data_IF_958566779524
#
_entry.id   IF_958566779524
#
_cell.length_a   1.000
_cell.length_b   1.000
_cell.length_c   1.000
_cell.angle_alpha   90.00
_cell.angle_beta   90.00
_cell.angle_gamma   90.00
#
_symmetry.space_group_name_H-M   'P 1'
#
loop_
_entity.id
_entity.type
_entity.pdbx_description
1 polymer ?
#
# COMPACT_ATOMS: atom_id res chain seq x y z
N UNK A 1 10.64 3.35 29.17
CA UNK A 1 11.63 3.68 29.05
C UNK A 1 11.97 3.93 27.59
N UNK A 2 12.32 5.07 27.35
CA UNK A 2 12.97 5.39 25.84
C UNK A 2 13.94 5.05 26.34
N UNK A 3 15.09 4.60 24.63
CA UNK A 3 16.63 4.37 24.30
C UNK A 3 17.38 5.68 24.32
N UNK A 4 16.61 6.99 24.46
CA UNK A 4 17.25 8.17 24.34
C UNK A 4 16.47 9.71 24.91
N UNK A 5 17.44 8.45 26.33
CA UNK A 5 17.89 9.72 27.45
C UNK A 5 18.57 10.38 27.07
N UNK A 6 18.31 11.89 27.93
CA UNK A 6 19.23 13.01 27.34
C UNK A 6 20.82 13.34 27.29
N UNK A 7 21.01 13.09 26.07
CA UNK A 7 21.92 13.43 25.19
C UNK A 7 21.73 14.80 24.15
N UNK A 8 21.83 15.63 24.32
CA UNK A 8 22.27 16.61 23.85
C UNK A 8 23.27 16.28 22.35
N UNK A 9 23.94 15.54 22.37
CA UNK A 9 24.81 14.80 21.15
C UNK A 9 24.27 14.10 20.07
N UNK A 10 24.08 14.98 18.76
CA UNK A 10 23.85 13.89 17.59
C UNK A 10 23.95 12.30 17.93
N UNK A 11 23.26 11.60 18.07
CA UNK A 11 23.97 10.12 17.82
C UNK A 11 23.24 9.75 16.77
N UNK A 12 22.93 10.51 15.87
CA UNK A 12 23.20 10.19 13.91
C UNK A 12 24.92 9.77 13.57
N UNK A 13 25.37 8.47 13.17
CA UNK A 13 26.44 8.44 12.90
C UNK A 13 26.76 9.11 12.15
N UNK A 14 28.02 9.69 12.78
CA UNK A 14 28.80 10.37 11.41
C UNK A 14 28.72 9.90 9.99
N UNK A 15 28.63 10.61 8.92
CA UNK A 15 28.69 10.72 7.62
C UNK A 15 30.01 10.26 7.08
N UNK A 16 29.69 8.67 6.71
CA UNK A 16 30.68 7.91 6.13
C UNK A 16 30.63 8.89 4.83
N UNK A 17 31.49 8.82 3.76
CA UNK A 17 32.16 9.44 2.54
C UNK A 17 31.35 8.77 1.43
N UNK A 18 30.69 7.84 1.64
CA UNK A 18 29.92 7.14 0.50
C UNK A 18 28.88 8.25 -0.15
N UNK A 19 29.05 8.05 -1.65
CA UNK A 19 28.25 8.42 -2.57
C UNK A 19 26.66 8.25 -2.15
N UNK A 20 25.82 9.38 -1.65
CA UNK A 20 24.90 8.88 -1.21
C UNK A 20 23.74 7.77 -2.17
N UNK A 21 24.20 6.69 -1.88
CA UNK A 21 23.14 5.85 -2.46
C UNK A 21 21.62 5.53 -2.03
N UNK A 22 21.19 5.89 -0.50
CA UNK A 22 19.87 5.63 0.02
C UNK A 22 19.51 6.73 0.61
N UNK A 23 18.36 7.11 0.64
CA UNK A 23 17.41 8.34 1.19
C UNK A 23 16.03 7.68 1.50
N UNK A 24 15.39 7.96 2.81
CA UNK A 24 14.07 7.78 3.07
C UNK A 24 13.16 8.72 3.31
N UNK A 25 11.67 8.54 2.76
CA UNK A 25 10.87 9.63 2.90
C UNK A 25 9.70 8.68 3.97
N UNK A 26 9.47 9.45 5.28
CA UNK A 26 8.43 9.07 6.06
C UNK A 26 7.13 10.29 6.61
N UNK A 27 5.92 10.09 6.82
CA UNK A 27 4.94 10.46 7.13
C UNK A 27 4.67 10.85 7.81
N UNK A 28 4.71 12.04 9.01
CA UNK A 28 4.49 11.84 10.19
C UNK A 28 3.42 12.91 10.86
N UNK A 29 3.35 12.83 11.94
CA UNK A 29 1.91 12.95 12.37
C UNK A 29 0.76 13.13 11.43
N UNK A 30 -0.20 13.90 11.38
CA UNK A 30 -1.49 14.28 10.20
C UNK A 30 -0.83 14.91 8.74
N UNK A 31 0.30 15.85 8.95
CA UNK A 31 0.51 16.66 8.05
C UNK A 31 1.86 16.86 7.66
N UNK A 32 3.08 15.86 7.81
CA UNK A 32 4.29 16.18 7.94
C UNK A 32 5.31 15.04 7.05
N UNK A 33 5.90 15.54 6.15
CA UNK A 33 6.57 14.88 5.46
C UNK A 33 8.02 14.80 5.09
N UNK A 34 8.69 13.98 5.59
CA UNK A 34 10.02 14.16 5.91
C UNK A 34 10.85 13.56 4.72
N UNK A 35 12.19 14.30 4.92
CA UNK A 35 12.80 13.67 3.92
C UNK A 35 14.29 13.64 4.10
N UNK A 36 14.85 12.64 4.27
CA UNK A 36 16.04 12.50 5.03
C UNK A 36 17.11 11.79 3.58
N UNK A 37 18.49 12.06 3.92
CA UNK A 37 19.71 12.36 2.62
C UNK A 37 19.45 12.54 1.03
N UNK A 38 18.55 13.60 1.06
CA UNK A 38 18.21 14.53 -0.02
C UNK A 38 19.55 15.77 -0.10
N UNK A 39 20.05 16.22 -1.15
CA UNK A 39 21.00 16.89 -1.40
C UNK A 39 19.33 18.20 -1.12
N UNK A 40 20.47 19.49 -0.93
CA UNK A 40 19.18 20.63 -1.35
C UNK A 40 18.66 21.03 -2.49
N UNK A 41 19.41 20.53 -3.33
CA UNK A 41 19.11 20.95 -4.78
C UNK A 41 17.81 20.05 -4.99
N UNK A 42 17.98 18.94 -4.38
CA UNK A 42 16.41 18.04 -4.58
C UNK A 42 15.76 18.13 -3.78
N UNK A 43 15.50 18.70 -2.67
CA UNK A 43 14.61 19.24 -1.87
C UNK A 43 14.16 20.25 -2.33
N UNK A 44 14.71 21.53 -3.52
CA UNK A 44 13.63 22.25 -4.09
C UNK A 44 13.17 21.55 -5.30
N UNK A 45 13.46 20.76 -5.72
CA UNK A 45 12.66 19.71 -6.68
C UNK A 45 11.66 18.96 -6.44
N UNK A 46 11.34 18.60 -5.37
CA UNK A 46 10.57 18.15 -4.36
C UNK A 46 9.91 18.95 -3.76
N UNK A 47 10.16 19.97 -3.39
CA UNK A 47 9.19 20.97 -3.35
C UNK A 47 7.92 21.89 -4.43
N UNK A 48 8.49 21.89 -5.63
CA UNK A 48 8.01 21.95 -6.55
C UNK A 48 7.20 20.65 -7.00
N UNK A 49 7.21 19.03 -7.57
CA UNK A 49 6.19 18.16 -6.97
C UNK A 49 5.00 18.37 -5.75
N UNK A 50 5.36 18.92 -4.33
CA UNK A 50 4.72 18.94 -3.38
C UNK A 50 3.48 19.89 -3.95
N UNK A 51 3.79 21.03 -4.44
CA UNK A 51 3.07 21.97 -4.83
C UNK A 51 2.26 22.07 -6.15
N UNK A 52 2.93 21.35 -6.59
CA UNK A 52 2.40 20.64 -8.25
C UNK A 52 0.72 19.65 -8.26
N UNK A 53 1.28 18.65 -6.77
CA UNK A 53 0.30 17.56 -6.24
C UNK A 53 -0.61 17.62 -5.70
N UNK A 54 -0.21 18.70 -4.53
CA UNK A 54 -0.62 19.12 -3.19
C UNK A 54 -1.59 20.77 -3.66
N UNK A 55 -3.39 20.61 -3.74
CA UNK A 55 -3.83 22.07 -3.85
C UNK A 55 -3.50 22.83 -3.00
N UNK A 56 -4.08 21.74 -1.73
CA UNK A 56 -3.45 23.11 -0.28
C UNK A 56 -2.57 23.51 -0.48
N UNK A 57 -1.39 22.92 -0.56
CA UNK A 57 0.34 23.62 -0.60
C UNK A 57 0.97 23.08 0.71
N UNK A 58 2.10 24.03 0.72
CA UNK A 58 3.10 23.98 2.26
C UNK A 58 2.71 25.20 2.98
N UNK A 59 2.46 24.87 4.30
CA UNK A 59 2.60 25.27 5.50
C UNK A 59 3.42 26.14 5.71
N UNK A 60 4.48 25.04 5.67
CA UNK A 60 6.23 25.45 6.53
C UNK A 60 7.32 24.46 5.90
N UNK A 61 8.43 24.77 6.26
CA UNK A 61 9.59 24.11 5.57
C UNK A 61 10.42 24.06 7.24
N UNK A 62 11.95 23.24 7.02
CA UNK A 62 12.45 23.19 8.31
C UNK A 62 13.24 22.06 7.94
N UNK A 63 14.77 22.83 8.66
CA UNK A 63 15.42 21.53 8.97
C UNK A 63 14.92 20.92 10.26
N UNK A 64 15.11 19.76 10.43
CA UNK A 64 14.98 18.49 11.68
C UNK A 64 15.90 17.56 11.32
N UNK A 65 16.95 17.77 12.52
CA UNK A 65 17.70 16.70 12.62
C UNK A 65 18.60 16.11 11.71
N UNK A 66 19.06 16.85 10.70
CA UNK A 66 19.86 16.35 9.39
C UNK A 66 18.58 15.83 8.33
N UNK A 67 17.37 16.11 8.39
CA UNK A 67 16.18 15.90 7.39
C UNK A 67 15.76 17.32 7.34
N UNK A 68 14.58 17.10 6.05
CA UNK A 68 13.79 18.21 5.76
C UNK A 68 12.65 17.81 5.86
N UNK A 69 11.98 18.80 6.79
CA UNK A 69 10.65 18.20 6.74
C UNK A 69 9.61 19.79 6.15
N UNK A 70 8.33 19.02 5.29
CA UNK A 70 7.39 19.91 4.79
C UNK A 70 6.50 19.54 5.60
N UNK A 71 6.09 21.31 6.18
CA UNK A 71 4.71 20.50 7.33
C UNK A 71 3.87 21.54 5.96
N UNK A 72 2.56 20.17 5.62
CA UNK A 72 1.49 20.70 4.71
C UNK A 72 0.43 20.95 4.90
N UNK A 73 -0.52 22.14 4.26
CA UNK A 73 -2.02 22.57 4.62
C UNK A 73 -3.06 21.17 4.59
N UNK A 74 -3.22 21.44 5.86
CA UNK A 74 -4.96 20.10 6.16
C UNK A 74 -4.18 19.39 6.69
N UNK A 75 -4.74 17.84 6.41
CA UNK A 75 -4.09 16.82 7.23
C UNK A 75 -3.78 15.49 6.72
N UNK A 76 -3.14 15.57 5.51
CA UNK A 76 -3.31 14.74 4.13
C UNK A 76 -3.08 12.95 4.84
N UNK A 77 -2.30 12.81 5.58
CA UNK A 77 -2.62 11.89 6.66
C UNK A 77 -3.41 10.98 7.61
N UNK A 78 -4.00 11.38 7.51
CA UNK A 78 -5.57 11.10 8.02
C UNK A 78 -6.07 10.42 6.57
N UNK A 79 -5.66 10.73 5.58
CA UNK A 79 -6.19 10.09 4.46
C UNK A 79 -7.85 9.68 4.23
N UNK A 80 -8.97 10.77 4.83
CA UNK A 80 -10.11 10.15 4.91
C UNK A 80 -11.08 11.59 4.33
N UNK A 81 -12.13 11.17 4.04
CA UNK A 81 -13.02 12.47 3.45
C UNK A 81 -12.14 13.56 2.12
N UNK A 82 -12.72 14.43 2.19
CA UNK A 82 -12.07 15.51 1.01
C UNK A 82 -10.78 14.82 0.72
N UNK A 83 -9.79 14.48 1.67
CA UNK A 83 -8.60 14.77 1.46
C UNK A 83 -7.86 13.42 1.22
N UNK A 84 -8.55 12.23 1.08
CA UNK A 84 -8.41 10.99 0.98
C UNK A 84 -7.66 11.07 -0.57
N UNK A 85 -8.65 11.23 -1.59
CA UNK A 85 -8.01 11.50 -2.92
C UNK A 85 -7.01 11.99 -3.26
N UNK A 86 -6.90 13.62 -2.76
CA UNK A 86 -5.60 14.77 -2.62
C UNK A 86 -4.54 13.81 -2.02
N UNK A 87 -4.36 13.18 -1.01
CA UNK A 87 -3.09 12.51 -0.39
C UNK A 87 -2.55 12.02 -1.16
N UNK A 88 -3.30 10.93 -1.59
CA UNK A 88 -2.49 9.71 -3.04
C UNK A 88 -2.70 10.35 -3.96
N UNK A 89 -3.00 11.42 -4.23
CA UNK A 89 -2.45 12.32 -5.76
C UNK A 89 -0.90 13.19 -5.20
N UNK A 90 -0.69 13.96 -3.91
CA UNK A 90 0.51 13.91 -3.57
C UNK A 90 1.49 12.83 -3.62
N UNK A 91 1.22 11.80 -3.16
CA UNK A 91 2.62 10.87 -3.18
C UNK A 91 2.77 10.44 -4.28
N UNK A 92 1.79 9.99 -5.35
CA UNK A 92 1.79 9.59 -6.95
C UNK A 92 2.74 10.71 -7.49
N UNK A 93 2.44 12.08 -7.20
CA UNK A 93 3.55 13.17 -7.58
C UNK A 93 5.00 12.91 -6.95
N UNK A 94 5.23 13.37 -5.72
CA UNK A 94 6.33 12.85 -5.08
C UNK A 94 7.25 11.44 -5.59
N UNK A 95 6.13 10.20 -6.33
CA UNK A 95 7.24 8.94 -6.68
C UNK A 95 7.53 9.25 -7.85
N UNK A 96 6.87 9.57 -8.14
CA UNK A 96 6.34 10.10 -9.94
C UNK A 96 7.85 10.86 -9.91
N UNK A 97 8.48 12.09 -9.21
CA UNK A 97 9.25 12.88 -9.44
C UNK A 97 10.57 12.25 -9.19
N UNK A 98 10.31 11.67 -7.75
CA UNK A 98 11.94 10.61 -7.10
C UNK A 98 12.23 10.03 -8.26
N UNK A 99 11.18 9.61 -9.01
CA UNK A 99 11.89 8.06 -10.16
C UNK A 99 12.58 9.36 -11.18
N UNK A 100 12.17 10.47 -11.66
CA UNK A 100 12.65 11.23 -12.54
C UNK A 100 13.99 11.18 -12.13
N UNK A 101 14.12 11.56 -10.77
CA UNK A 101 15.57 11.73 -10.80
C UNK A 101 16.90 11.03 -10.05
N UNK A 102 16.11 9.88 -10.24
CA UNK A 102 16.75 8.73 -10.12
C UNK A 102 16.94 7.78 -8.86
N UNK A 103 15.87 8.46 -8.10
CA UNK A 103 15.29 7.99 -6.88
C UNK A 103 13.93 6.62 -6.98
N UNK A 104 14.87 5.20 -6.87
CA UNK A 104 13.82 4.26 -6.77
C UNK A 104 13.18 3.89 -5.26
N UNK A 105 11.97 3.55 -5.24
CA UNK A 105 11.64 3.11 -4.22
C UNK A 105 11.82 1.08 -4.21
N UNK A 106 12.76 1.22 -3.14
CA UNK A 106 13.17 -0.33 -2.61
C UNK A 106 12.14 -0.66 -1.69
N UNK A 107 11.60 -0.57 -0.65
CA UNK A 107 10.62 -1.02 0.30
C UNK A 107 9.49 0.21 1.16
N UNK A 108 8.87 -0.21 1.39
CA UNK A 108 7.55 0.17 2.32
C UNK A 108 7.85 -0.50 3.64
N UNK A 109 8.00 0.44 4.68
CA UNK A 109 8.45 -0.55 6.14
C UNK A 109 7.51 0.12 7.01
N UNK A 110 7.16 -0.51 7.40
CA UNK A 110 6.10 -0.26 9.10
C UNK A 110 7.57 -0.82 9.99
N UNK A 111 8.16 0.41 10.94
CA UNK A 111 9.07 0.03 11.70
C UNK A 111 9.08 0.58 13.16
N UNK A 112 7.54 1.48 13.21
CA UNK A 112 7.84 1.79 14.00
C UNK A 112 6.69 1.02 15.17
N UNK A 113 5.88 1.52 16.18
CA UNK A 113 5.11 0.86 16.86
C UNK A 113 4.23 1.69 17.64
N UNK A 114 4.32 2.81 17.09
CA UNK A 114 3.64 4.45 17.58
C UNK A 114 2.17 3.99 16.99
N UNK A 115 0.75 4.30 17.61
CA UNK A 115 -0.26 4.31 17.04
C UNK A 115 -0.18 4.90 16.17
N UNK A 116 -0.86 4.80 14.88
CA UNK A 116 -1.23 5.72 13.81
C UNK A 116 0.02 6.21 13.10
N UNK A 117 0.92 4.89 12.97
CA UNK A 117 2.54 5.18 11.99
C UNK A 117 2.22 4.90 10.97
N UNK A 118 2.75 5.14 9.63
CA UNK A 118 2.74 5.04 8.78
C UNK A 118 4.64 4.52 8.31
N UNK A 119 4.30 3.56 7.01
CA UNK A 119 5.70 3.40 6.42
C UNK A 119 6.58 4.50 6.13
N UNK A 120 7.73 3.54 6.49
CA UNK A 120 8.75 4.21 6.42
C UNK A 120 9.66 3.82 4.80
N UNK A 121 9.62 4.58 3.60
CA UNK A 121 9.72 4.76 2.28
C UNK A 121 11.46 4.87 2.02
N UNK A 122 11.86 2.97 2.20
CA UNK A 122 13.27 3.44 1.56
C UNK A 122 13.77 3.59 0.22
N UNK A 123 14.67 4.41 -0.37
CA UNK A 123 14.97 4.61 -1.94
C UNK A 123 16.18 4.38 -1.97
N UNK A 124 16.34 3.63 -3.11
CA UNK A 124 17.91 3.23 -3.63
C UNK A 124 18.35 4.68 -5.43
N UNK A 125 19.36 5.46 -5.23
CA UNK A 125 20.09 5.75 -6.12
C UNK A 125 20.41 5.04 -7.21
N UNK A 126 19.48 5.22 -8.51
CA UNK A 126 20.22 4.44 -9.49
C UNK A 126 20.33 5.58 -11.00
N UNK A 127 20.70 5.26 -12.21
CA UNK A 127 20.47 6.58 -13.31
C UNK A 127 18.86 6.72 -13.39
N UNK A 128 18.75 8.10 -14.14
CA UNK A 128 17.51 8.33 -14.05
C UNK A 128 16.71 7.42 -14.62
N UNK A 129 15.98 7.03 -14.86
CA UNK A 129 14.68 6.25 -15.30
C UNK A 129 13.91 6.23 -16.64
N UNK A 130 13.03 6.03 -17.63
CA UNK A 130 12.32 6.48 -18.67
C UNK A 130 11.38 7.00 -17.89
N UNK A 131 10.65 7.95 -18.74
CA UNK A 131 9.37 8.80 -18.00
C UNK A 131 8.24 7.23 -17.95
N UNK A 132 7.17 7.90 -16.67
CA UNK A 132 6.58 6.65 -16.29
C UNK A 132 4.89 7.45 -15.90
N UNK A 133 3.96 6.60 -16.47
CA UNK A 133 2.91 6.64 -15.55
C UNK A 133 2.39 6.11 -14.56
N UNK A 134 1.96 6.88 -13.64
CA UNK A 134 1.62 6.43 -12.06
C UNK A 134 0.27 6.38 -11.50
N UNK A 135 -0.17 5.18 -11.23
CA UNK A 135 -1.51 5.29 -10.80
C UNK A 135 -1.41 4.53 -9.45
N UNK A 136 -2.63 5.39 -8.67
CA UNK A 136 -2.31 4.67 -7.17
C UNK A 136 -4.15 4.16 -7.54
N UNK A 137 -4.21 2.76 -6.54
CA UNK A 137 -5.09 1.75 -6.19
C UNK A 137 -5.48 1.68 -4.75
N UNK A 138 -6.72 2.67 -4.48
CA UNK A 138 -6.82 2.64 -2.64
C UNK A 138 -7.87 1.58 -2.70
N UNK A 139 -8.06 1.03 -1.55
CA UNK A 139 -9.22 -0.03 -1.07
C UNK A 139 -9.96 0.94 0.32
N UNK A 140 -11.63 1.31 0.31
CA UNK A 140 -11.84 2.23 0.75
C UNK A 140 -13.08 1.93 1.70
N UNK A 141 -13.20 2.29 2.77
CA UNK A 141 -14.39 1.90 3.90
C UNK A 141 -14.60 0.09 3.46
N UNK A 142 -15.38 -0.53 3.07
CA UNK A 142 -16.12 -1.72 3.10
C UNK A 142 -15.75 -2.73 2.03
N UNK A 143 -16.34 -1.52 1.04
CA UNK A 143 -16.60 -2.43 -0.71
C UNK A 143 -16.09 -1.29 -1.30
N UNK A 144 -15.41 -0.14 -1.31
CA UNK A 144 -14.90 0.63 -2.23
C UNK A 144 -13.32 0.65 -2.80
N UNK A 145 -13.15 0.55 -4.56
CA UNK A 145 -12.26 0.66 -4.97
C UNK A 145 -12.02 1.69 -5.78
N UNK A 146 -11.01 2.68 -5.88
CA UNK A 146 -10.65 3.66 -6.06
C UNK A 146 -9.44 3.62 -6.98
N UNK A 147 -9.78 4.04 -8.42
CA UNK A 147 -8.46 4.07 -9.37
C UNK A 147 -7.90 5.82 -9.45
N UNK A 148 -6.82 6.73 -8.69
CA UNK A 148 -6.60 7.51 -8.71
C UNK A 148 -5.37 7.95 -10.30
N UNK A 149 -5.46 8.65 -10.65
CA UNK A 149 -4.33 9.39 -11.62
C UNK A 149 -4.61 8.39 -12.51
N UNK A 150 -5.38 7.68 -13.10
CA UNK A 150 -5.68 6.25 -13.93
C UNK A 150 -6.14 6.37 -15.33
N UNK A 151 -4.57 6.34 -16.33
CA UNK A 151 -4.95 6.55 -17.94
C UNK A 151 -6.43 5.74 -18.18
N UNK A 152 -7.14 6.39 -19.59
CA UNK A 152 -8.40 6.12 -19.75
C UNK A 152 -8.40 4.60 -20.08
N UNK A 153 -8.05 3.59 -21.21
CA UNK A 153 -7.35 2.52 -20.94
C UNK A 153 -7.94 1.44 -19.81
N UNK A 154 -7.59 1.74 -18.48
CA UNK A 154 -7.68 1.22 -16.49
C UNK A 154 -8.48 1.20 -16.75
N UNK A 155 -9.69 2.24 -16.31
CA UNK A 155 -10.98 2.00 -15.57
C UNK A 155 -11.69 0.99 -16.71
N UNK A 156 -11.89 1.01 -17.69
CA UNK A 156 -12.29 -0.28 -18.34
C UNK A 156 -11.89 -1.58 -18.22
N UNK A 157 -10.53 -1.63 -17.82
CA UNK A 157 -10.14 -2.84 -17.96
C UNK A 157 -10.68 -3.38 -16.10
N UNK A 158 -10.49 -2.66 -15.47
CA UNK A 158 -10.34 -2.62 -14.13
C UNK A 158 -12.55 -3.34 -14.31
N UNK A 159 -13.53 -2.36 -14.55
CA UNK A 159 -14.50 -2.99 -15.05
C UNK A 159 -15.15 -4.15 -15.27
N UNK A 160 -14.04 -4.47 -16.69
CA UNK A 160 -14.30 -5.90 -16.67
C UNK A 160 -13.81 -6.94 -16.01
N UNK A 161 -12.97 -6.86 -15.41
CA UNK A 161 -12.18 -7.85 -13.80
C UNK A 161 -13.03 -7.72 -13.10
N UNK A 162 -14.01 -6.29 -11.90
CA UNK A 162 -15.02 -6.79 -11.42
C UNK A 162 -16.56 -7.40 -11.77
N UNK A 163 -16.97 -7.05 -13.10
CA UNK A 163 -17.69 -7.51 -13.72
C UNK A 163 -19.55 -7.64 -12.54
N UNK A 164 -19.66 -8.53 -12.95
CA UNK A 164 -20.74 -8.25 -11.20
C UNK A 164 -20.55 -8.03 -10.15
N UNK A 165 -19.66 -7.53 -9.99
CA UNK A 165 -19.54 -7.19 -8.39
C UNK A 165 -20.05 -5.87 -8.10
N UNK A 166 -20.01 -4.99 -9.19
CA UNK A 166 -20.05 -3.42 -9.18
C UNK A 166 -21.49 -3.84 -9.09
N UNK A 167 -21.24 -2.84 -7.67
CA UNK A 167 -22.71 -1.86 -7.38
C UNK A 167 -23.12 -1.09 -8.41
N UNK A 168 -21.80 0.02 -8.10
CA UNK A 168 -22.10 1.47 -8.91
C UNK A 168 -20.92 1.74 -9.62
N UNK A 169 -20.83 3.03 -10.07
CA UNK A 169 -19.50 3.39 -10.31
C UNK A 169 -19.68 4.99 -10.63
N UNK A 170 -18.56 5.92 -9.79
CA UNK A 170 -18.76 7.31 -10.21
C UNK A 170 -17.64 7.79 -10.29
N UNK A 171 -17.72 9.06 -10.57
CA UNK A 171 -16.06 9.82 -10.61
C UNK A 171 -16.41 10.47 -8.99
N UNK A 172 -14.91 10.53 -8.21
CA UNK A 172 -14.82 10.95 -6.55
C UNK A 172 -13.26 11.88 -6.20
N UNK A 173 -14.00 12.75 -6.86
CA UNK A 173 -12.43 13.57 -6.57
C UNK A 173 -11.88 13.49 -7.74
N UNK A 174 -11.96 13.36 -9.09
CA UNK A 174 -10.93 12.85 -10.27
C UNK A 174 -10.78 11.52 -9.97
N UNK A 175 -10.96 11.05 -9.19
CA UNK A 175 -10.87 9.23 -8.96
C UNK A 175 -12.40 8.53 -9.80
N UNK A 176 -11.66 7.04 -10.02
CA UNK A 176 -12.90 6.34 -10.73
C UNK A 176 -12.92 5.43 -9.41
N UNK A 177 -14.33 6.00 -8.59
CA UNK A 177 -14.76 4.84 -7.34
C UNK A 177 -15.75 3.61 -8.10
N UNK A 178 -15.34 2.58 -7.73
CA UNK A 178 -16.01 1.13 -7.81
C UNK A 178 -16.23 1.20 -6.26
N UNK A 179 -17.91 0.85 -6.50
CA UNK A 179 -18.50 0.08 -5.27
C UNK A 179 -19.14 -1.10 -4.70
N UNK A 180 -18.79 -1.81 -4.41
CA UNK A 180 -18.43 -3.79 -4.71
C UNK A 180 -19.88 -3.90 -4.02
N UNK A 181 -20.34 -5.15 -4.58
CA UNK A 181 -21.55 -5.48 -3.98
C UNK A 181 -20.83 -6.09 -2.65
N UNK A 182 -21.85 -6.10 -1.15
CA UNK A 182 -20.65 -6.88 -0.10
C UNK A 182 -19.41 -5.99 0.28
N UNK A 183 -19.03 -6.66 1.14
CA UNK A 183 -18.01 -6.41 2.39
C UNK A 183 -16.26 -6.73 1.78
N UNK A 184 -15.93 -6.88 0.76
CA UNK A 184 -14.58 -7.35 0.35
C UNK A 184 -13.66 -7.01 1.43
N UNK A 185 -13.23 -6.11 1.82
CA UNK A 185 -12.40 -5.24 2.11
C UNK A 185 -12.55 -5.81 4.29
N UNK A 186 -13.83 -6.05 4.55
CA UNK A 186 -13.53 -7.26 6.11
C UNK A 186 -13.98 -8.32 5.83
N UNK A 187 -13.98 -9.20 5.12
CA UNK A 187 -14.26 -10.58 4.39
C UNK A 187 -13.61 -11.38 6.16
N UNK A 188 -14.37 -12.67 6.43
CA UNK A 188 -14.32 -13.35 7.60
C UNK A 188 -14.27 -14.60 6.70
N UNK A 189 -13.91 -15.74 7.96
CA UNK A 189 -14.20 -17.35 7.19
C UNK A 189 -13.53 -17.50 5.88
N UNK A 190 -14.52 -18.16 4.77
CA UNK A 190 -13.94 -18.41 3.79
C UNK A 190 -13.92 -17.51 2.34
N UNK A 191 -14.53 -16.06 2.89
CA UNK A 191 -14.65 -15.07 2.01
C UNK A 191 -13.21 -14.35 1.82
N UNK A 192 -12.49 -14.14 2.78
CA UNK A 192 -10.75 -14.25 2.66
C UNK A 192 -10.01 -14.45 1.88
N UNK A 193 -10.70 -15.82 1.21
CA UNK A 193 -9.80 -16.72 -0.02
C UNK A 193 -10.54 -16.19 -1.26
N UNK A 194 -11.49 -15.45 -1.59
CA UNK A 194 -12.44 -14.85 -2.31
C UNK A 194 -11.80 -13.40 -2.78
N UNK A 195 -11.79 -12.22 -1.90
CA UNK A 195 -11.35 -11.27 -1.77
C UNK A 195 -9.73 -11.64 -2.34
N UNK A 196 -8.86 -12.62 -1.63
CA UNK A 196 -7.97 -12.56 -2.20
C UNK A 196 -7.45 -13.20 -3.60
N UNK A 197 -8.46 -13.93 -4.30
CA UNK A 197 -8.68 -14.55 -5.56
C UNK A 197 -8.63 -12.57 -6.50
N UNK A 198 -9.94 -11.87 -5.63
CA UNK A 198 -9.99 -10.78 -6.56
C UNK A 198 -8.96 -9.60 -6.61
N UNK A 199 -8.06 -9.69 -6.08
CA UNK A 199 -7.44 -8.74 -5.64
C UNK A 199 -6.39 -9.54 -6.77
N UNK A 200 -5.56 -10.71 -6.56
CA UNK A 200 -5.14 -11.48 -8.43
C UNK A 200 -5.38 -11.51 -8.71
N UNK A 201 -6.91 -11.39 -9.67
CA UNK A 201 -7.45 -10.67 -10.93
C UNK A 201 -6.88 -9.56 -11.24
N UNK A 202 -7.26 -8.69 -10.16
CA UNK A 202 -7.18 -7.42 -10.29
C UNK A 202 -5.39 -6.78 -10.92
N UNK A 203 -4.37 -7.64 -10.07
CA UNK A 203 -3.29 -7.53 -10.10
C UNK A 203 -3.02 -8.27 -11.81
N UNK A 204 -3.61 -8.75 -11.89
CA UNK A 204 -3.62 -9.47 -13.65
C UNK A 204 -3.89 -8.59 -14.32
N UNK A 205 -4.92 -8.16 -13.88
CA UNK A 205 -5.61 -7.15 -14.97
C UNK A 205 -5.02 -5.71 -15.63
N UNK A 206 -4.31 -5.19 -14.25
CA UNK A 206 -2.76 -4.36 -14.28
C UNK A 206 -2.10 -4.40 -15.12
N UNK A 207 -1.16 -5.90 -14.98
CA UNK A 207 -0.05 -6.39 -15.36
C UNK A 207 -0.46 -6.50 -17.20
N UNK A 208 -1.71 -6.90 -17.43
CA UNK A 208 -2.14 -6.77 -18.68
C UNK A 208 -1.90 -5.59 -19.53
N UNK A 209 -2.09 -4.01 -18.76
CA UNK A 209 -2.04 -2.57 -19.06
C UNK A 209 -0.66 -2.29 -18.93
N UNK A 210 0.04 -3.13 -18.73
CA UNK A 210 1.71 -2.69 -18.70
C UNK A 210 1.85 -1.90 -17.09
N UNK A 211 1.13 -2.08 -15.75
CA UNK A 211 1.02 -1.59 -14.94
C UNK A 211 1.80 -2.40 -13.82
N UNK A 212 2.85 -1.86 -13.29
CA UNK A 212 3.17 -3.26 -12.14
C UNK A 212 3.36 -2.37 -11.05
N UNK A 213 3.33 -3.06 -10.09
CA UNK A 213 3.55 -2.92 -8.55
C UNK A 213 4.80 -2.00 -8.16
N UNK A 214 4.59 -0.89 -7.83
CA UNK A 214 5.75 0.22 -6.95
C UNK A 214 5.81 0.05 -6.09
N UNK A 215 4.92 -0.03 -5.20
CA UNK A 215 4.89 0.28 -4.11
C UNK A 215 3.35 -0.15 -3.70
N UNK A 216 3.91 -0.98 -2.09
CA UNK A 216 2.49 -1.05 -1.00
C UNK A 216 2.53 0.07 -0.09
N UNK A 217 1.54 1.01 0.48
CA UNK A 217 2.06 1.95 1.19
C UNK A 217 0.67 2.42 2.19
N UNK A 218 0.89 2.22 3.43
CA UNK A 218 0.51 2.53 4.82
C UNK A 218 0.84 3.79 4.77
N UNK A 219 -0.05 4.82 4.62
CA UNK A 219 0.18 6.67 4.23
C UNK A 219 -1.39 7.00 5.32
N UNK A 220 -2.18 6.37 6.26
CA UNK A 220 -3.06 6.56 7.18
C UNK A 220 -2.53 6.46 8.86
N UNK A 221 -3.33 7.52 9.22
CA UNK A 221 -2.78 7.38 10.75
C UNK A 221 -3.99 6.83 11.39
N UNK A 222 -5.10 6.20 10.43
CA UNK A 222 -6.16 5.42 11.27
C UNK A 222 -5.98 4.53 12.32
N UNK A 223 -6.47 4.51 13.78
CA UNK A 223 -6.40 3.63 14.40
C UNK A 223 -7.03 2.64 14.56
N UNK A 224 -8.12 2.52 13.35
CA UNK A 224 -8.66 1.12 13.25
C UNK A 224 -8.59 0.57 11.31
N UNK A 225 -7.91 -0.65 11.54
CA UNK A 225 -8.20 -1.12 9.99
C UNK A 225 -7.71 -0.51 8.68
N UNK A 226 -6.44 0.08 8.71
CA UNK A 226 -5.51 0.96 7.55
C UNK A 226 -5.33 -0.40 6.82
N UNK A 227 -5.70 0.13 5.70
CA UNK A 227 -5.45 -0.72 4.33
C UNK A 227 -4.27 0.25 3.10
N UNK A 228 -3.56 -0.66 2.88
CA UNK A 228 -2.61 0.16 1.98
C UNK A 228 -2.92 0.53 0.66
N UNK A 229 -2.32 1.85 0.62
CA UNK A 229 -2.54 2.16 -0.95
C UNK A 229 -1.49 1.92 -2.14
N UNK A 230 -1.90 1.11 -2.99
CA UNK A 230 -0.99 0.19 -4.36
C UNK A 230 -0.56 1.67 -5.19
N UNK A 231 0.61 1.24 -5.23
CA UNK A 231 1.27 2.42 -6.00
C UNK A 231 1.47 1.65 -7.59
N UNK A 232 1.16 1.55 -8.63
CA UNK A 232 1.75 0.95 -9.95
C UNK A 232 2.30 1.83 -10.85
N UNK A 233 3.23 1.68 -11.71
CA UNK A 233 4.01 2.52 -12.89
C UNK A 233 3.90 1.60 -14.20
N UNK A 234 4.24 2.16 -14.72
CA UNK A 234 4.84 1.64 -16.09
C UNK A 234 5.01 3.09 -17.21
N UNK A 235 6.26 2.27 -18.23
CA UNK A 235 6.84 3.43 -19.06
C UNK A 235 5.69 3.94 -19.66
N UNK A 236 6.00 5.80 -20.41
CA UNK A 236 4.93 6.35 -20.75
C UNK A 236 5.04 5.73 -22.25
N UNK A 237 3.97 5.46 -23.02
CA UNK A 237 4.39 4.81 -24.36
C UNK A 237 4.30 3.50 -24.84
N UNK A 238 3.92 2.67 -23.49
CA UNK A 238 3.92 1.11 -23.24
C UNK A 238 2.81 1.06 -24.26
N UNK A 239 3.24 0.16 -25.31
CA UNK A 239 1.79 -0.81 -25.97
C UNK A 239 1.86 -2.34 -25.32
N UNK A 240 0.77 -2.77 -25.65
CA UNK A 240 0.03 -4.08 -25.51
C UNK A 240 1.55 -5.29 -26.24
N UNK A 241 2.00 -6.51 -25.40
CA UNK A 241 2.83 -6.88 -25.59
C UNK A 241 3.93 -6.23 -25.09
N UNK A 242 4.34 -5.41 -24.97
CA UNK A 242 5.62 -5.05 -24.09
C UNK A 242 6.24 -5.59 -22.92
N UNK A 243 7.00 -6.20 -22.75
CA UNK A 243 7.72 -6.36 -21.44
C UNK A 243 7.95 -5.49 -20.62
N UNK A 244 7.17 -5.53 -19.22
CA UNK A 244 7.59 -4.11 -18.90
C UNK A 244 9.05 -3.98 -17.77
N UNK A 245 9.63 -5.68 -17.46
CA UNK A 245 10.96 -5.51 -16.93
C UNK A 245 11.93 -5.20 -17.30
N UNK A 246 11.85 -5.11 -18.67
CA UNK A 246 13.01 -4.58 -19.55
C UNK A 246 12.90 -3.23 -19.95
N UNK A 247 11.85 -2.71 -19.99
CA UNK A 247 11.99 -1.07 -20.07
C UNK A 247 11.56 -0.53 -18.70
N UNK A 248 11.45 -0.81 -17.33
CA UNK A 248 11.36 0.03 -16.15
C UNK A 248 12.79 -0.15 -15.65
N UNK A 249 13.40 -1.62 -15.96
CA UNK A 249 15.09 -1.52 -15.12
C UNK A 249 15.85 -2.05 -16.25
N UNK A 250 16.43 -1.40 -17.18
CA UNK A 250 17.33 -1.52 -17.95
C UNK A 250 18.59 -2.41 -17.21
N UNK A 251 18.21 -4.00 -17.88
CA UNK A 251 20.03 -4.58 -17.25
C UNK A 251 19.64 -5.45 -15.61
N UNK A 252 18.20 -5.56 -15.11
CA UNK A 252 18.20 -5.99 -14.56
C UNK A 252 17.86 -7.56 -15.02
N UNK A 253 18.30 -8.99 -14.49
CA UNK A 253 18.16 -9.81 -14.91
C UNK A 253 16.58 -10.09 -15.24
N UNK A 254 16.37 -10.99 -16.44
CA UNK A 254 15.78 -11.12 -17.23
C UNK A 254 14.44 -12.04 -16.23
N UNK A 255 13.25 -12.28 -15.80
CA UNK A 255 12.55 -12.95 -14.58
C UNK A 255 12.93 -14.48 -15.49
N UNK A 256 13.08 -15.46 -14.13
CA UNK A 256 13.07 -16.84 -14.86
C UNK A 256 11.89 -16.97 -15.35
N UNK A 257 12.10 -17.60 -16.73
CA UNK A 257 11.38 -17.82 -17.66
C UNK A 257 11.01 -17.14 -18.68
N UNK A 258 11.17 -15.94 -19.13
CA UNK A 258 11.49 -15.23 -20.25
C UNK A 258 11.93 -16.15 -21.42
N UNK A 259 10.64 -16.23 -22.30
CA UNK A 259 11.29 -17.39 -23.47
C UNK A 259 12.42 -16.58 -24.38
N UNK A 260 13.76 -17.41 -24.26
CA UNK A 260 14.78 -16.80 -25.51
C UNK A 260 14.67 -17.00 -26.60
N UNK A 261 14.05 -16.49 -27.21
CA UNK A 261 13.38 -16.91 -28.65
C UNK A 261 12.68 -16.45 -29.39
N UNK A 262 13.00 -15.45 -30.98
CA UNK A 262 12.42 -14.42 -31.40
C UNK A 262 10.92 -14.69 -31.87
N UNK A 263 10.47 -14.01 -32.35
CA UNK A 263 8.52 -13.96 -32.53
C UNK A 263 9.10 -14.50 -34.06
N UNK A 264 9.13 -15.84 -35.23
CA UNK A 264 8.83 -16.27 -36.06
C UNK A 264 7.71 -16.90 -35.87
N UNK A 265 6.69 -16.85 -36.00
CA UNK A 265 5.41 -18.20 -35.95
C UNK A 265 5.52 -18.44 -37.09
N UNK A 266 4.97 -19.64 -37.31
CA UNK A 266 3.96 -20.65 -38.29
C UNK A 266 2.42 -20.71 -37.65
N UNK A 267 1.46 -20.90 -38.15
CA UNK A 267 0.02 -20.74 -38.06
C UNK A 267 -0.32 -22.82 -37.92
N UNK A 268 -1.44 -22.97 -37.23
CA UNK A 268 -1.61 -24.42 -36.48
C UNK A 268 -1.08 -25.57 -37.60
N UNK A 269 -0.81 -26.83 -37.46
CA UNK A 269 -1.01 -28.15 -37.96
C UNK A 269 -0.38 -29.04 -37.15
N UNK A 270 -1.12 -30.36 -37.21
CA UNK A 270 -1.22 -30.95 -35.86
C UNK A 270 -0.19 -31.71 -35.49
N UNK A 271 -0.68 -32.34 -34.29
CA UNK A 271 0.27 -33.23 -33.61
C UNK A 271 0.31 -34.70 -34.02
N UNK A 272 1.36 -34.76 -34.48
CA UNK A 272 1.43 -36.42 -34.61
C UNK A 272 1.86 -37.15 -33.38
N UNK A 273 1.05 -38.40 -32.94
CA UNK A 273 1.69 -39.02 -31.83
C UNK A 273 3.25 -39.23 -31.70
N UNK A 274 3.21 -38.99 -29.82
CA UNK A 274 4.63 -39.39 -29.80
C UNK A 274 4.02 -40.45 -28.74
N UNK A 275 5.20 -42.03 -27.92
CA UNK A 275 4.46 -43.23 -27.30
C UNK A 275 4.58 -43.09 -25.86
N UNK A 276 3.72 -43.55 -25.03
CA UNK A 276 3.54 -43.08 -23.63
C UNK A 276 4.96 -44.07 -23.04
N UNK A 277 6.19 -43.38 -21.94
CA UNK A 277 6.89 -44.15 -21.38
C UNK A 277 6.70 -45.08 -20.54
N UNK A 278 7.14 -46.60 -20.87
CA UNK A 278 7.23 -47.35 -20.16
C UNK A 278 7.13 -47.42 -18.92
N UNK A 279 6.51 -47.92 -17.70
CA UNK A 279 6.80 -48.81 -16.57
C UNK A 279 6.84 -48.08 -15.21
N UNK A 280 5.80 -47.37 -14.87
CA UNK A 280 5.93 -48.17 -12.85
C UNK A 280 4.68 -49.17 -12.87
N UNK A 281 5.35 -50.37 -11.91
CA UNK A 281 4.96 -50.95 -11.29
C UNK A 281 3.64 -50.89 -10.39
N UNK A 282 2.57 -51.29 -10.61
CA UNK A 282 1.39 -51.82 -9.86
C UNK A 282 0.54 -50.74 -8.89
N UNK A 283 -0.66 -50.08 -9.68
CA UNK A 283 -1.78 -49.56 -8.25
C UNK A 283 -1.79 -50.93 -7.60
N UNK A 284 -1.84 -50.99 -6.24
CA UNK A 284 -2.90 -51.51 -5.04
C UNK A 284 -4.21 -51.45 -5.58
N UNK A 285 -5.19 -52.57 -5.24
CA UNK A 285 -6.63 -52.87 -5.26
C UNK A 285 -7.01 -51.95 -3.78
N UNK A 286 -8.23 -50.99 -4.33
CA UNK A 286 -9.09 -50.53 -3.54
C UNK A 286 -9.54 -51.86 -1.82
N UNK A 287 -9.50 -51.18 -0.75
CA UNK A 287 -10.00 -51.78 0.45
C UNK A 287 -11.78 -51.52 0.52
N UNK A 288 -11.82 -52.79 -0.13
CA UNK A 288 -13.41 -52.71 0.46
C UNK A 288 -13.74 -53.31 2.04
N UNK A 289 -14.33 -52.81 2.87
CA UNK A 289 -15.29 -53.63 3.91
C UNK A 289 -13.86 -53.99 4.72
N UNK A 290 -13.78 -53.16 6.21
CA UNK A 290 -13.58 -54.01 7.48
C UNK A 290 -14.43 -53.86 8.33
N UNK A 291 -15.12 -55.12 9.05
CA UNK A 291 -15.97 -55.17 10.34
C UNK A 291 -15.52 -54.71 11.36
N UNK A 292 -15.97 -54.38 12.33
CA UNK A 292 -15.66 -54.25 13.82
C UNK A 292 -15.72 -52.63 14.16
N UNK A 293 -16.86 -51.92 14.25
CA UNK A 293 -16.54 -50.57 15.31
C UNK A 293 -16.37 -50.88 16.86
N UNK A 294 -15.63 -49.94 17.77
CA UNK A 294 -15.29 -50.14 19.10
C UNK A 294 -16.57 -49.07 19.54
N UNK A 295 -17.53 -49.02 20.71
CA UNK A 295 -18.32 -48.23 20.92
C UNK A 295 -17.71 -47.26 21.66
N UNK A 296 -18.80 -46.00 21.05
CA UNK A 296 -18.12 -44.85 21.74
C UNK A 296 -18.64 -44.42 22.94
N UNK A 297 -17.71 -43.86 23.63
CA UNK A 297 -18.05 -43.19 24.83
C UNK A 297 -19.54 -42.36 24.94
N UNK A 298 -19.94 -42.74 26.13
CA UNK A 298 -21.28 -41.74 26.07
C UNK A 298 -21.43 -40.05 26.69
N UNK A 299 -22.55 -39.60 26.46
CA UNK A 299 -22.09 -38.02 26.19
C UNK A 299 -22.65 -37.39 27.42
N UNK A 300 -22.41 -36.13 27.80
CA UNK A 300 -22.73 -35.18 28.45
C UNK A 300 -23.41 -33.83 27.83
N UNK A 301 -24.24 -32.96 28.22
CA UNK A 301 -25.37 -32.90 27.48
C UNK A 301 -25.45 -31.30 27.62
N UNK A 302 -26.52 -30.59 26.87
CA UNK A 302 -26.93 -29.87 26.73
C UNK A 302 -26.30 -28.12 26.26
N UNK A 303 -26.60 -27.96 24.63
CA UNK A 303 -26.75 -26.75 23.93
C UNK A 303 -27.95 -25.75 24.41
N UNK A 304 -28.07 -24.65 24.79
CA UNK A 304 -29.02 -23.67 24.84
C UNK A 304 -29.20 -22.85 23.71
N UNK A 305 -30.18 -22.42 23.13
CA UNK A 305 -30.88 -21.55 22.20
C UNK A 305 -29.93 -20.34 22.07
N UNK A 306 -29.80 -19.82 21.08
CA UNK A 306 -29.29 -18.31 20.86
C UNK A 306 -30.36 -17.06 20.83
N UNK A 307 -29.86 -16.46 21.99
CA UNK A 307 -30.61 -15.03 22.28
C UNK A 307 -30.40 -14.46 23.64
N UNK A 308 -29.72 -12.91 23.28
CA UNK A 308 -29.71 -11.66 24.64
C UNK A 308 -28.44 -11.78 24.92
N UNK A 309 -28.30 -9.98 24.51
CA UNK A 309 -27.35 -9.51 25.14
C UNK A 309 -26.04 -9.87 25.73
N UNK A 310 -25.11 -9.28 25.50
CA UNK A 310 -23.39 -9.20 25.93
C UNK A 310 -23.74 -8.11 27.28
N UNK A 311 -23.87 -9.03 28.39
CA UNK A 311 -23.61 -8.05 29.57
C UNK A 311 -22.16 -8.10 29.93
N UNK A 312 -21.60 -6.99 30.53
CA UNK A 312 -20.06 -7.00 30.36
C UNK A 312 -20.01 -7.11 31.68
N UNK A 313 -18.74 -8.19 31.95
CA UNK A 313 -17.90 -8.60 32.79
C UNK A 313 -17.39 -7.45 33.84
N UNK A 314 -18.22 -6.65 35.09
CA UNK A 314 -17.84 -6.28 36.21
C UNK A 314 -16.77 -7.15 36.96
N UNK A 315 -15.03 -6.01 37.02
CA UNK A 315 -14.28 -6.40 38.09
C UNK A 315 -12.92 -6.13 37.87
N UNK A 316 -12.38 -4.86 37.84
CA UNK A 316 -10.71 -4.63 38.40
C UNK A 316 -11.37 -3.16 38.58
N UNK A 317 -10.52 -2.75 40.28
CA UNK A 317 -10.99 -1.64 40.81
C UNK A 317 -10.20 -0.37 40.63
N UNK A 318 -10.82 1.04 40.17
CA UNK A 318 -10.45 2.15 40.89
C UNK A 318 -10.33 2.90 39.43
N UNK A 319 -10.93 3.71 38.61
CA UNK A 319 -10.47 5.17 38.46
C UNK A 319 -12.06 5.53 37.89
N UNK A 320 -11.94 6.90 38.76
CA UNK A 320 -13.02 7.97 39.08
C UNK A 320 -13.70 8.37 36.93
N UNK A 321 -14.90 8.25 37.55
CA UNK A 321 -15.29 9.22 35.86
C UNK A 321 -14.83 10.36 35.55
N UNK A 322 -14.03 10.92 34.59
CA UNK A 322 -13.57 12.30 34.06
C UNK A 322 -15.05 12.96 34.03
N UNK A 323 -15.45 13.94 35.45
CA UNK A 323 -15.96 14.78 35.11
C UNK A 323 -15.66 16.18 33.87
N UNK A 324 -16.45 16.94 33.05
CA UNK A 324 -16.74 17.82 32.07
C UNK A 324 -15.33 19.08 32.93
N UNK A 325 -14.94 19.96 31.75
CA UNK A 325 -13.96 20.91 32.67
C UNK A 325 -15.00 21.77 33.36
N UNK A 326 -15.13 22.86 34.53
CA UNK A 326 -15.96 23.45 34.89
C UNK A 326 -15.28 24.55 33.66
N UNK A 327 -16.47 25.90 33.52
CA UNK A 327 -16.19 27.10 32.80
C UNK A 327 -15.57 28.59 33.71
N UNK A 328 -14.18 28.43 33.19
CA UNK A 328 -13.47 29.93 34.13
C UNK A 328 -12.09 29.56 33.79
N UNK A 329 -11.35 29.25 33.34
CA UNK A 329 -9.89 29.20 32.95
C UNK A 329 -9.55 30.09 32.00
N UNK A 330 -8.90 31.28 31.90
CA UNK A 330 -8.13 32.09 31.09
C UNK A 330 -7.07 31.56 30.36
N UNK A 331 -6.96 32.24 29.35
CA UNK A 331 -5.77 31.29 28.58
C UNK A 331 -4.13 31.07 29.23
N UNK A 332 -3.15 30.36 29.26
CA UNK A 332 -2.03 30.18 29.33
C UNK A 332 -1.18 30.48 28.36
N UNK A 333 -0.43 31.65 28.44
CA UNK A 333 0.20 32.64 27.20
C UNK A 333 1.37 31.93 26.84
N UNK A 334 1.38 32.26 25.62
CA UNK A 334 2.78 31.21 24.98
C UNK A 334 4.13 31.81 25.14
N UNK A 335 5.34 30.80 25.13
CA UNK A 335 6.23 31.26 25.25
C UNK A 335 6.83 32.59 24.23
N UNK A 336 7.41 33.82 24.09
CA UNK A 336 7.80 34.79 23.16
C UNK A 336 9.36 33.98 22.35
N UNK A 337 9.45 34.03 21.45
CA UNK A 337 10.77 34.08 21.00
C UNK A 337 11.37 35.40 20.85
N UNK A 338 12.86 34.76 21.00
CA UNK A 338 13.46 36.36 20.34
C UNK A 338 13.87 36.35 19.07
N UNK A 339 13.86 38.03 18.66
CA UNK A 339 14.28 37.79 17.25
C UNK A 339 15.87 38.23 17.33
N UNK A 340 16.18 37.87 16.36
CA UNK A 340 17.80 38.31 15.60
C UNK A 340 17.39 37.98 14.14
#
# INVERSE_FOLDING_TARGET
MGLFGNRQDSIIPERTDYSQTWAAVTMNEDDLLRFLQFSKEEIEQIRTAILTSWANGIQNERDYHGSWEFKLRGNPWIAQGSQAVGSRMLMRGVFKHLYHMGWSLVSSSDISKKTGDKDTLLFRRHAPGPEIDLVSVSFNEDDKLRLIGAPGDLPPAIRQTLGPLIQSEKDKDGAVQFKLQGNPWISEGTETVTTRSLLLNILQSLESHGFRMYASVNQSSKETAEMDTWYLCRPVGWAPGRIVYAELFPGAPAPYGAPQGGYGGPAPGGYPGSPPPAGYPGSPPAPGGYPGAPPAPGGYPGAPPPGGYYQQPQGYPGQAPYGGPPPGAAPYGAPGWPQQ
#
